data_IF_431311343175
#
_entry.id   IF_431311343175
#
_cell.length_a   1.000
_cell.length_b   1.000
_cell.length_c   1.000
_cell.angle_alpha   90.00
_cell.angle_beta   90.00
_cell.angle_gamma   90.00
#
_symmetry.space_group_name_H-M   'P 1'
#
loop_
_entity.id
_entity.type
_entity.pdbx_description
1 polymer ?
#
# COMPACT_ATOMS: atom_id res chain seq x y z
N UNK A 1 -13.66 -16.14 -22.57
CA UNK A 1 -14.01 -14.90 -22.48
C UNK A 1 -14.48 -14.45 -21.09
N UNK A 2 -15.06 -15.55 -20.38
CA UNK A 2 -15.70 -15.95 -18.68
C UNK A 2 -14.25 -15.23 -17.94
N UNK A 3 -12.99 -15.79 -18.25
CA UNK A 3 -11.75 -16.09 -17.40
C UNK A 3 -11.14 -14.65 -17.63
N UNK A 4 -10.97 -14.02 -18.56
CA UNK A 4 -10.80 -12.71 -18.96
C UNK A 4 -11.37 -11.50 -18.10
N UNK A 5 -12.39 -11.61 -18.25
CA UNK A 5 -13.71 -10.97 -17.56
C UNK A 5 -13.55 -10.67 -15.91
N UNK A 6 -13.18 -12.15 -15.56
CA UNK A 6 -12.98 -12.74 -14.18
C UNK A 6 -11.98 -11.52 -13.72
N UNK A 7 -10.48 -11.66 -14.31
CA UNK A 7 -9.02 -10.96 -13.51
C UNK A 7 -9.37 -10.14 -14.06
N UNK A 8 -10.12 -9.63 -14.95
CA UNK A 8 -10.34 -8.02 -15.34
C UNK A 8 -10.70 -7.02 -14.28
N UNK A 9 -11.88 -8.29 -13.54
CA UNK A 9 -13.33 -7.52 -12.13
C UNK A 9 -11.94 -7.78 -10.66
N UNK A 10 -11.31 -8.86 -10.95
CA UNK A 10 -10.32 -8.79 -9.37
C UNK A 10 -9.20 -7.88 -9.48
N UNK A 11 -8.83 -7.50 -10.71
CA UNK A 11 -7.62 -6.89 -10.77
C UNK A 11 -8.28 -5.19 -10.51
N UNK A 12 -9.28 -4.69 -10.86
CA UNK A 12 -10.22 -3.73 -10.84
C UNK A 12 -10.33 -3.13 -9.04
N UNK A 13 -11.40 -4.89 -8.93
CA UNK A 13 -11.95 -5.30 -7.62
C UNK A 13 -10.52 -4.83 -6.58
N UNK A 14 -9.44 -5.41 -6.51
CA UNK A 14 -8.30 -5.49 -5.60
C UNK A 14 -7.52 -3.98 -5.60
N UNK A 15 -7.00 -3.50 -6.48
CA UNK A 15 -6.57 -2.13 -6.81
C UNK A 15 -7.58 -1.19 -6.37
N UNK A 16 -8.80 -0.86 -6.49
CA UNK A 16 -9.75 -0.20 -5.95
C UNK A 16 -9.61 -0.25 -4.35
N UNK A 17 -10.06 -1.97 -3.68
CA UNK A 17 -9.41 -2.25 -2.43
C UNK A 17 -8.36 -1.77 -1.58
N UNK A 18 -7.33 -2.02 -2.69
CA UNK A 18 -5.82 -1.54 -2.12
C UNK A 18 -5.73 0.06 -2.07
N UNK A 19 -5.94 0.82 -3.21
CA UNK A 19 -6.14 2.56 -3.23
C UNK A 19 -7.13 3.03 -1.96
N UNK A 20 -7.98 2.53 -1.96
CA UNK A 20 -9.34 3.79 -1.42
C UNK A 20 -9.65 2.69 0.10
N UNK A 21 -9.54 1.65 -0.21
CA UNK A 21 -10.27 0.87 0.96
C UNK A 21 -9.08 0.55 2.34
N UNK A 22 -8.47 0.55 1.81
CA UNK A 22 -7.00 -0.16 3.10
C UNK A 22 -6.61 0.76 3.73
N UNK A 23 -5.92 1.86 3.35
CA UNK A 23 -5.47 2.94 4.12
C UNK A 23 -7.01 3.44 5.58
N UNK A 24 -7.77 3.80 5.15
CA UNK A 24 -8.97 3.75 5.92
C UNK A 24 -8.70 3.70 7.14
N UNK A 25 -8.26 1.83 7.12
CA UNK A 25 -8.67 1.04 7.90
C UNK A 25 -7.13 0.83 9.21
N UNK A 26 -6.51 1.31 9.28
CA UNK A 26 -4.87 1.92 9.10
C UNK A 26 -4.53 3.37 10.24
N UNK A 27 -5.51 3.95 9.51
CA UNK A 27 -5.18 5.53 10.03
C UNK A 27 -6.27 5.70 11.44
N UNK A 28 -6.05 6.57 12.37
CA UNK A 28 -7.09 7.31 12.61
C UNK A 28 -7.26 8.46 13.36
N UNK A 29 -7.41 9.10 11.62
CA UNK A 29 -7.88 10.20 11.14
C UNK A 29 -8.31 9.80 9.65
N UNK A 30 -9.10 10.41 9.21
CA UNK A 30 -9.48 10.14 7.51
C UNK A 30 -9.29 11.15 6.70
N UNK A 31 -9.06 12.77 7.62
CA UNK A 31 -8.42 13.74 7.03
C UNK A 31 -7.08 13.54 6.28
N UNK A 32 -6.38 12.55 7.29
CA UNK A 32 -4.95 12.12 6.62
C UNK A 32 -4.58 11.13 5.87
N UNK A 33 -5.93 11.38 4.86
CA UNK A 33 -5.87 9.79 3.64
C UNK A 33 -5.63 10.79 2.35
N UNK A 34 -4.36 11.03 1.95
CA UNK A 34 -3.89 11.75 1.05
C UNK A 34 -3.79 10.74 -0.41
N UNK A 35 -3.67 11.11 -1.54
CA UNK A 35 -3.73 10.79 -2.86
C UNK A 35 -2.29 10.74 -3.08
N UNK A 36 -1.23 9.60 -3.18
CA UNK A 36 0.18 9.53 -3.90
C UNK A 36 0.21 8.49 -4.89
N UNK A 37 1.25 8.66 -5.69
CA UNK A 37 1.60 7.45 -7.01
C UNK A 37 2.41 6.59 -6.34
N UNK A 38 2.81 6.69 -5.39
CA UNK A 38 3.35 5.22 -4.61
C UNK A 38 2.37 4.29 -4.22
N UNK A 39 1.31 5.06 -3.82
CA UNK A 39 0.01 4.18 -3.27
C UNK A 39 -0.68 3.13 -5.24
N UNK A 40 -0.24 3.96 -6.07
CA UNK A 40 -0.78 3.35 -7.31
C UNK A 40 0.15 2.53 -7.64
N UNK A 41 1.38 2.78 -7.29
CA UNK A 41 2.57 1.30 -7.83
C UNK A 41 2.10 0.14 -6.61
N UNK A 42 1.79 0.14 -5.67
CA UNK A 42 1.47 -0.95 -4.59
C UNK A 42 0.00 -1.61 -4.92
N UNK A 43 -0.52 -0.94 -5.25
CA UNK A 43 -2.17 -0.76 -5.74
C UNK A 43 -2.34 -2.06 -7.68
N UNK A 44 -1.75 -1.21 -7.59
CA UNK A 44 -1.07 -2.20 -9.04
C UNK A 44 -0.09 -3.48 -8.95
N UNK A 45 0.40 -3.56 -8.26
CA UNK A 45 1.34 -4.60 -7.64
C UNK A 45 0.19 -5.46 -6.87
N UNK A 46 -0.69 -4.83 -6.10
CA UNK A 46 -1.21 -5.79 -5.82
C UNK A 46 -2.24 -6.74 -6.44
N UNK A 47 -2.62 -5.97 -7.98
CA UNK A 47 -4.25 -6.16 -8.54
C UNK A 47 -3.01 -6.88 -9.31
N UNK A 48 -1.99 -7.36 -9.79
CA UNK A 48 -1.46 -8.07 -10.79
C UNK A 48 -0.88 -9.36 -10.45
N UNK A 49 -0.67 -9.43 -8.63
CA UNK A 49 -0.32 -10.57 -7.52
C UNK A 49 -1.50 -11.38 -7.96
N UNK A 50 -2.90 -10.72 -7.71
CA UNK A 50 -4.12 -10.89 -7.76
C UNK A 50 -4.21 -12.06 -9.00
N UNK A 51 -4.08 -11.44 -9.78
CA UNK A 51 -4.09 -11.91 -11.41
C UNK A 51 -3.33 -13.39 -11.10
N UNK A 52 -2.07 -13.59 -10.89
CA UNK A 52 -0.66 -14.20 -10.94
C UNK A 52 -1.99 -15.49 -10.32
N UNK A 53 -2.13 -15.17 -8.64
CA UNK A 53 -2.90 -16.39 -7.96
C UNK A 53 -3.96 -16.87 -8.82
N UNK A 54 -4.73 -16.10 -9.13
CA UNK A 54 -6.13 -16.94 -10.07
C UNK A 54 -5.26 -17.59 -11.44
N UNK A 55 -4.17 -17.07 -11.90
CA UNK A 55 -4.29 -17.94 -13.28
C UNK A 55 -3.09 -18.86 -13.10
N UNK A 56 -2.99 -19.07 -11.61
CA UNK A 56 -1.80 -20.25 -11.13
C UNK A 56 -3.04 -21.52 -10.21
N UNK A 57 -4.04 -20.95 -10.20
CA UNK A 57 -4.45 -21.71 -9.54
C UNK A 57 -5.84 -22.26 -10.37
N UNK A 58 -6.30 -21.22 -11.83
CA UNK A 58 -6.70 -21.76 -12.93
C UNK A 58 -6.13 -22.76 -14.01
N UNK A 59 -4.53 -22.66 -14.04
CA UNK A 59 -3.84 -23.50 -14.98
C UNK A 59 -3.95 -25.06 -13.83
N UNK A 60 -3.43 -25.08 -12.46
CA UNK A 60 -3.70 -26.04 -11.95
C UNK A 60 -4.76 -26.60 -11.66
N UNK A 61 -6.00 -26.17 -11.85
CA UNK A 61 -7.38 -26.88 -11.83
C UNK A 61 -8.07 -27.32 -12.94
N UNK A 62 -7.26 -26.79 -14.29
CA UNK A 62 -7.56 -27.33 -15.96
C UNK A 62 -6.61 -27.52 -16.43
N UNK A 63 -5.24 -27.47 -15.92
CA UNK A 63 -4.07 -28.51 -16.71
C UNK A 63 -3.52 -27.40 -18.10
N UNK A 64 -4.09 -26.21 -17.77
CA UNK A 64 -3.41 -25.01 -19.25
C UNK A 64 -2.27 -24.39 -18.94
N UNK A 65 -1.32 -25.14 -18.49
CA UNK A 65 -0.15 -23.85 -18.12
C UNK A 65 0.05 -23.06 -19.02
N UNK A 66 0.74 -21.88 -19.33
CA UNK A 66 0.92 -20.93 -20.57
C UNK A 66 2.40 -19.95 -19.79
N UNK A 67 2.99 -20.41 -20.46
CA UNK A 67 4.39 -19.41 -20.03
C UNK A 67 4.45 -18.35 -20.66
N UNK A 68 3.54 -17.81 -21.50
CA UNK A 68 3.68 -16.70 -22.09
C UNK A 68 3.47 -15.42 -21.10
N UNK A 69 2.15 -15.73 -20.18
CA UNK A 69 1.28 -15.41 -19.55
C UNK A 69 1.77 -15.39 -17.92
N UNK A 70 2.86 -16.28 -17.49
CA UNK A 70 3.50 -16.24 -16.26
C UNK A 70 4.83 -14.85 -17.00
N UNK A 71 5.33 -15.11 -17.88
CA UNK A 71 6.51 -14.23 -18.45
C UNK A 71 5.69 -12.63 -18.46
N UNK A 72 4.49 -12.50 -18.73
CA UNK A 72 4.29 -11.56 -19.25
C UNK A 72 3.41 -10.47 -17.72
N UNK A 73 3.37 -11.15 -16.89
CA UNK A 73 2.51 -10.79 -15.09
C UNK A 73 4.48 -10.67 -14.27
N UNK A 74 5.50 -11.53 -14.93
CA UNK A 74 6.53 -11.16 -14.04
C UNK A 74 7.18 -9.88 -14.18
N UNK A 75 7.17 -9.71 -15.62
CA UNK A 75 7.54 -8.53 -16.14
C UNK A 75 6.77 -7.18 -15.73
N UNK A 76 5.45 -7.74 -15.55
CA UNK A 76 4.28 -6.52 -14.84
C UNK A 76 4.60 -6.17 -13.33
N UNK A 77 4.73 -7.13 -12.82
CA UNK A 77 5.37 -7.12 -11.31
C UNK A 77 6.70 -6.42 -10.95
N UNK A 78 7.62 -7.10 -12.42
CA UNK A 78 9.00 -6.35 -11.56
C UNK A 78 8.83 -5.05 -11.98
N UNK A 79 8.19 -4.69 -12.97
CA UNK A 79 8.20 -2.81 -13.27
C UNK A 79 7.64 -2.14 -12.20
N UNK A 80 6.52 -2.50 -11.98
CA UNK A 80 5.92 -1.81 -10.43
C UNK A 80 6.66 -1.97 -9.23
N UNK A 81 7.51 -2.99 -9.01
CA UNK A 81 8.57 -2.94 -8.31
C UNK A 81 9.62 -1.72 -7.97
N UNK A 82 10.12 -1.93 -9.96
CA UNK A 82 10.95 -0.96 -9.73
C UNK A 82 10.48 0.30 -9.80
N UNK A 83 9.44 1.12 -10.33
CA UNK A 83 8.27 2.24 -10.11
C UNK A 83 8.59 2.62 -8.60
N UNK A 84 8.47 1.79 -8.01
CA UNK A 84 8.24 1.82 -6.55
C UNK A 84 9.55 1.92 -5.84
N UNK A 85 10.69 1.13 -6.07
CA UNK A 85 11.51 1.14 -5.74
C UNK A 85 12.74 2.52 -5.90
N UNK A 86 12.82 2.55 -7.14
CA UNK A 86 13.04 3.79 -7.63
C UNK A 86 12.57 5.42 -7.53
N UNK A 87 11.20 5.17 -6.80
CA UNK A 87 10.45 6.25 -6.92
C UNK A 87 9.85 6.77 -7.81
N UNK A 88 10.02 6.43 -9.33
CA UNK A 88 10.05 7.49 -10.76
C UNK A 88 8.67 8.10 -10.40
N UNK A 89 8.95 9.43 -11.03
CA UNK A 89 8.00 9.97 -11.19
C UNK A 89 6.99 10.59 -9.58
N UNK A 90 7.71 10.47 -8.66
CA UNK A 90 7.52 10.80 -7.29
C UNK A 90 7.87 12.63 -7.11
N UNK A 91 6.80 13.65 -6.79
CA UNK A 91 7.84 14.52 -6.67
C UNK A 91 7.79 14.71 -5.19
N UNK A 92 8.22 16.01 -4.81
CA UNK A 92 8.06 16.40 -3.10
C UNK A 92 6.49 15.95 -2.36
N UNK A 93 5.87 16.36 -3.49
CA UNK A 93 4.40 16.75 -2.66
C UNK A 93 3.81 15.26 -2.33
N UNK A 94 3.92 14.58 -3.50
CA UNK A 94 3.32 13.05 -3.52
C UNK A 94 4.02 11.86 -2.09
N UNK A 95 5.96 12.48 -2.01
CA UNK A 95 6.65 11.86 -1.14
C UNK A 95 6.18 12.54 0.21
N UNK A 96 5.78 13.98 0.38
CA UNK A 96 5.20 13.98 1.84
C UNK A 96 3.38 13.47 2.17
N UNK A 97 3.15 13.74 0.62
CA UNK A 97 1.67 12.63 0.80
C UNK A 97 1.61 11.92 1.24
N UNK A 98 2.82 10.71 1.43
CA UNK A 98 2.60 9.26 1.37
C UNK A 98 3.36 9.01 2.56
N UNK A 99 4.16 9.83 3.13
CA UNK A 99 5.04 10.22 4.39
C UNK A 99 4.00 10.59 5.78
N UNK A 100 2.92 11.08 5.49
CA UNK A 100 1.88 11.92 6.20
C UNK A 100 0.88 10.49 6.33
N UNK A 101 0.31 10.07 5.67
CA UNK A 101 0.10 8.52 6.04
C UNK A 101 1.02 7.64 6.50
N UNK A 102 1.85 7.38 6.04
CA UNK A 102 2.69 5.88 6.76
C UNK A 102 2.54 6.60 8.16
N UNK A 103 3.21 7.93 8.43
CA UNK A 103 3.12 7.67 9.90
C UNK A 103 2.04 7.56 10.72
N UNK A 104 0.79 8.28 10.07
CA UNK A 104 -0.43 8.15 10.73
C UNK A 104 -0.60 6.48 10.75
N UNK A 105 0.05 5.48 10.25
CA UNK A 105 -0.47 4.19 10.43
C UNK A 105 0.21 3.74 11.88
N UNK A 106 1.71 4.08 12.09
CA UNK A 106 2.94 3.99 13.03
C UNK A 106 2.27 4.74 14.05
N UNK A 107 1.29 5.85 14.04
CA UNK A 107 0.81 6.50 15.40
C UNK A 107 -0.62 5.74 15.99
N UNK A 108 -0.87 5.45 15.16
CA UNK A 108 -2.54 4.43 15.39
C UNK A 108 -1.72 2.99 15.96
N UNK A 109 -1.27 1.86 15.34
CA UNK A 109 -0.49 0.85 15.94
C UNK A 109 0.58 1.24 17.34
N UNK A 110 0.78 2.65 17.56
CA UNK A 110 1.56 2.70 18.81
C UNK A 110 0.25 3.18 20.04
N UNK A 111 -0.51 3.99 19.24
CA UNK A 111 -1.49 3.85 20.10
C UNK A 111 -2.09 2.73 20.75
N UNK A 112 -2.58 2.26 19.80
CA UNK A 112 -2.81 0.26 20.13
C UNK A 112 -2.13 -0.32 20.77
N UNK A 113 -1.01 -0.51 20.93
CA UNK A 113 0.01 -1.20 21.78
C UNK A 113 0.13 -0.69 23.02
N UNK A 114 0.08 0.27 23.39
CA UNK A 114 -0.12 1.25 24.68
C UNK A 114 -1.48 0.94 25.32
N UNK A 115 -2.49 0.17 25.07
CA UNK A 115 -3.47 -0.07 25.58
C UNK A 115 -3.32 -1.63 26.24
N UNK A 116 -2.06 -2.48 25.89
CA UNK A 116 -2.12 -3.89 26.23
C UNK A 116 -0.43 -3.95 26.86
N UNK A 117 0.05 -2.85 26.44
CA UNK A 117 1.73 -3.66 26.80
C UNK A 117 2.14 -3.12 28.36
N UNK A 118 2.64 -3.92 29.42
CA UNK A 118 2.99 -4.02 30.55
C UNK A 118 4.80 -3.73 30.14
N UNK A 119 5.54 -3.62 29.27
CA UNK A 119 6.65 -3.36 28.94
C UNK A 119 6.88 -1.81 29.22
N UNK A 120 7.91 -1.60 30.05
CA UNK A 120 8.47 -0.01 30.01
C UNK A 120 9.22 0.50 28.77
N UNK A 121 10.07 -0.40 28.67
CA UNK A 121 10.85 -0.20 27.27
C UNK A 121 10.19 0.05 26.00
N UNK A 122 9.39 -0.72 25.31
CA UNK A 122 7.72 -0.68 24.96
C UNK A 122 7.28 0.36 24.64
N UNK A 123 6.99 0.74 25.90
CA UNK A 123 5.84 1.91 26.26
C UNK A 123 6.58 3.07 26.26
N UNK A 124 7.67 3.58 26.47
CA UNK A 124 8.48 4.08 25.96
C UNK A 124 8.79 5.22 24.69
N UNK A 125 9.21 3.35 23.39
CA UNK A 125 9.24 3.24 22.40
C UNK A 125 8.09 3.84 21.91
N UNK A 126 6.94 3.44 21.92
CA UNK A 126 5.66 3.76 21.31
C UNK A 126 4.98 5.18 21.60
N UNK A 127 5.31 5.56 22.85
CA UNK A 127 5.17 6.97 23.02
C UNK A 127 6.01 8.24 22.35
N UNK A 128 7.61 7.70 22.10
CA UNK A 128 8.49 8.67 21.50
C UNK A 128 8.22 8.36 19.88
N UNK A 129 7.73 7.33 19.12
CA UNK A 129 7.12 7.19 17.82
C UNK A 129 5.78 8.07 17.79
N UNK A 130 5.07 8.15 18.79
CA UNK A 130 3.64 9.42 18.40
C UNK A 130 3.98 10.31 18.39
N UNK A 131 4.84 11.12 19.65
CA UNK A 131 5.39 12.18 19.89
C UNK A 131 6.25 12.94 18.22
N UNK A 132 6.99 12.12 17.76
CA UNK A 132 7.77 12.67 16.73
C UNK A 132 7.17 12.34 15.46
N UNK A 133 6.41 11.45 15.57
CA UNK A 133 5.67 11.72 14.19
C UNK A 133 4.54 12.55 14.27
N UNK A 134 3.87 12.81 15.27
CA UNK A 134 2.91 13.59 15.18
C UNK A 134 3.55 15.19 14.79
N UNK A 135 4.64 15.65 15.58
CA UNK A 135 5.72 16.90 14.46
C UNK A 135 5.74 16.55 13.17
N UNK A 136 6.21 15.69 12.56
CA UNK A 136 6.59 15.73 10.93
C UNK A 136 5.43 15.29 10.38
N UNK A 137 4.31 15.25 10.87
CA UNK A 137 3.44 15.16 9.97
C UNK A 137 2.97 16.65 9.98
N UNK A 138 2.74 17.10 10.81
CA UNK A 138 2.39 18.81 11.37
C UNK A 138 3.48 19.78 10.00
N UNK A 139 4.82 19.44 10.12
CA UNK A 139 5.46 20.28 9.44
C UNK A 139 5.51 19.68 7.53
N UNK A 140 5.20 18.49 7.28
CA UNK A 140 4.82 17.98 5.99
C UNK A 140 3.76 18.37 6.05
N UNK A 141 2.79 18.44 6.27
CA UNK A 141 1.33 19.43 6.13
C UNK A 141 1.50 20.82 5.65
N UNK A 142 2.66 21.32 6.62
CA UNK A 142 2.94 23.55 6.15
C UNK A 142 3.78 23.10 4.97
N UNK A 143 4.23 21.89 4.49
CA UNK A 143 5.17 21.95 3.55
C UNK A 143 4.40 21.72 2.05
N UNK A 144 3.56 20.65 2.16
CA UNK A 144 2.39 20.53 1.26
C UNK A 144 1.60 21.74 0.57
N UNK A 145 1.24 22.64 1.83
CA UNK A 145 0.56 23.83 1.41
C UNK A 145 1.49 25.26 1.15
N UNK A 146 2.60 25.16 1.23
CA UNK A 146 3.22 25.74 0.23
C UNK A 146 3.54 26.25 -0.99
#
# INVERSE_FOLDING_TARGET
MKMIVGMIAMFAGSFIAQYFLMPPFFINNLDLHTNNLGKVYLSAFMGLFMILIETTLHDYQYHVFSLKTYVLLAIGLGLFVYLYRYQVAINDKEYLNGMIEHHSMAIFTSEEILKKTDNYDVAKLAKNIIQTQKDEIREMERLVKK
#
